data_IF_437576825865
#
_entry.id   IF_437576825865
#
_cell.length_a   1.000
_cell.length_b   1.000
_cell.length_c   1.000
_cell.angle_alpha   90.00
_cell.angle_beta   90.00
_cell.angle_gamma   90.00
#
_symmetry.space_group_name_H-M   'P 1'
#
loop_
_entity.id
_entity.type
_entity.pdbx_description
1 polymer ?
#
# COMPACT_ATOMS: atom_id res chain seq x y z
N UNK A 1 -23.88 0.02 -21.79
CA UNK A 1 -23.40 1.02 -20.36
C UNK A 1 -21.68 1.23 -20.94
N UNK A 2 -21.36 2.61 -20.93
CA UNK A 2 -20.44 3.43 -21.25
C UNK A 2 -18.91 2.91 -20.51
N UNK A 3 -17.86 2.87 -21.00
CA UNK A 3 -16.53 2.34 -19.94
C UNK A 3 -16.32 3.52 -19.15
N UNK A 4 -15.77 3.67 -18.09
CA UNK A 4 -15.27 4.96 -17.54
C UNK A 4 -13.86 4.78 -17.69
N UNK A 5 -13.56 5.98 -17.88
CA UNK A 5 -11.94 6.69 -18.12
C UNK A 5 -11.08 6.57 -16.76
N UNK A 6 -10.22 6.32 -17.04
CA UNK A 6 -9.41 6.71 -15.91
C UNK A 6 -9.28 8.27 -15.70
N UNK A 7 -9.53 8.45 -13.88
CA UNK A 7 -9.04 9.99 -13.69
C UNK A 7 -7.87 10.34 -12.64
N UNK A 8 -6.83 10.74 -12.69
CA UNK A 8 -5.69 10.58 -12.41
C UNK A 8 -5.86 11.29 -10.70
N UNK A 9 -5.89 11.17 -9.41
CA UNK A 9 -5.80 12.23 -8.53
C UNK A 9 -4.21 12.74 -8.43
N UNK A 10 -4.13 13.69 -7.57
CA UNK A 10 -3.22 13.87 -6.81
C UNK A 10 -2.25 12.67 -6.47
N UNK A 11 -0.57 12.55 -6.57
CA UNK A 11 -0.39 11.72 -6.07
C UNK A 11 -0.23 10.98 -4.64
N UNK A 12 0.02 12.59 -3.54
CA UNK A 12 0.24 12.53 -2.57
C UNK A 12 -0.83 13.14 -1.60
N UNK A 13 -1.18 12.54 -0.69
CA UNK A 13 -2.26 13.01 0.47
C UNK A 13 -1.39 13.80 1.14
N UNK A 14 -1.14 15.50 0.88
CA UNK A 14 -0.09 16.05 2.08
C UNK A 14 -1.21 16.91 3.02
N UNK A 15 -2.44 16.67 3.13
CA UNK A 15 -2.73 17.85 3.92
C UNK A 15 -3.09 16.98 5.70
N UNK A 16 -2.38 18.06 6.54
CA UNK A 16 -2.62 17.12 7.75
C UNK A 16 -4.07 16.28 8.27
N UNK A 17 -5.03 17.25 7.85
CA UNK A 17 -6.10 16.93 8.18
C UNK A 17 -7.09 15.46 7.28
N UNK A 18 -6.22 15.60 6.42
CA UNK A 18 -6.83 14.23 5.38
C UNK A 18 -5.65 13.03 5.52
N UNK A 19 -4.42 13.37 6.18
CA UNK A 19 -3.65 12.25 6.93
C UNK A 19 -3.74 11.71 8.14
N UNK A 20 -4.86 12.53 8.71
CA UNK A 20 -5.24 12.31 10.34
C UNK A 20 -6.17 11.68 10.18
N UNK A 21 -7.13 12.14 9.19
CA UNK A 21 -8.99 11.50 8.78
C UNK A 21 -8.35 9.71 8.10
N UNK A 22 -7.79 9.87 7.25
CA UNK A 22 -7.05 8.50 6.99
C UNK A 22 -6.24 7.30 8.03
N UNK A 23 -5.85 8.07 8.92
CA UNK A 23 -5.30 7.38 9.54
C UNK A 23 -6.27 6.51 11.15
N UNK A 24 -7.22 7.63 11.19
CA UNK A 24 -8.23 7.35 12.13
C UNK A 24 -8.90 6.66 11.56
N UNK A 25 -9.10 6.28 10.31
CA UNK A 25 -10.19 4.96 9.60
C UNK A 25 -10.07 3.81 9.77
N UNK A 26 -11.00 3.13 9.83
CA UNK A 26 -10.84 1.32 10.69
C UNK A 26 -10.53 0.56 8.92
N UNK A 27 -9.50 0.59 8.51
CA UNK A 27 -8.88 -0.24 7.62
C UNK A 27 -8.47 -1.74 8.37
N UNK A 28 -8.77 -2.54 9.52
CA UNK A 28 -8.04 -3.57 10.20
C UNK A 28 -8.38 -4.61 9.30
N UNK A 29 -9.61 -4.67 8.81
CA UNK A 29 -10.32 -5.67 7.59
C UNK A 29 -9.21 -5.72 6.35
N UNK A 30 -9.69 -4.95 5.67
CA UNK A 30 -8.88 -4.96 4.60
C UNK A 30 -7.63 -5.02 4.12
N UNK A 31 -6.67 -4.31 5.42
CA UNK A 31 -5.19 -4.47 5.20
C UNK A 31 -4.89 -5.88 6.05
N UNK A 32 -5.65 -6.77 7.12
CA UNK A 32 -5.06 -8.09 7.90
C UNK A 32 -5.45 -8.88 6.60
N UNK A 33 -7.14 -8.94 5.55
CA UNK A 33 -6.92 -9.38 4.32
C UNK A 33 -5.59 -9.24 3.25
N UNK A 34 -4.62 -8.89 3.27
CA UNK A 34 -3.34 -8.76 2.55
C UNK A 34 -2.55 -9.45 3.38
N UNK A 35 -2.29 -9.58 4.57
CA UNK A 35 -1.38 -10.31 5.20
C UNK A 35 -1.68 -11.44 5.65
N UNK A 36 -3.00 -11.74 5.41
CA UNK A 36 -3.51 -13.57 5.65
C UNK A 36 -3.02 -13.51 4.28
N UNK A 37 -3.43 -13.41 3.27
CA UNK A 37 -3.12 -13.65 2.09
C UNK A 37 -2.21 -13.90 1.31
N UNK A 38 -1.40 -13.05 1.79
CA UNK A 38 0.44 -13.60 1.61
C UNK A 38 0.57 -14.87 2.36
N UNK A 39 0.61 -15.06 3.18
CA UNK A 39 0.80 -16.01 4.12
C UNK A 39 0.12 -16.83 3.73
N UNK A 40 -1.18 -16.97 3.03
CA UNK A 40 -1.73 -17.98 2.46
C UNK A 40 -0.82 -18.78 1.33
N UNK A 41 -0.58 -17.66 -0.05
CA UNK A 41 0.38 -18.15 -1.09
C UNK A 41 1.74 -18.26 -0.56
N UNK A 42 2.60 -17.92 0.60
CA UNK A 42 3.80 -17.82 0.87
C UNK A 42 3.98 -18.61 2.29
N UNK A 43 3.64 -20.01 2.44
CA UNK A 43 3.71 -20.58 3.83
C UNK A 43 5.08 -20.74 4.32
N UNK A 44 5.96 -21.04 3.30
CA UNK A 44 7.60 -20.88 3.55
C UNK A 44 8.26 -19.75 4.18
N UNK A 45 7.70 -18.73 3.98
CA UNK A 45 8.25 -17.37 3.96
C UNK A 45 8.14 -17.31 6.03
N UNK A 46 9.44 -16.73 6.22
CA UNK A 46 9.37 -16.47 7.98
C UNK A 46 9.88 -15.69 8.37
N UNK A 47 11.12 -15.07 7.69
CA UNK A 47 12.19 -14.16 7.54
C UNK A 47 12.59 -13.48 6.81
N UNK A 48 13.85 -12.66 6.94
CA UNK A 48 14.36 -12.13 5.81
C UNK A 48 14.13 -10.33 5.90
N UNK A 49 14.28 -9.36 4.96
CA UNK A 49 14.37 -7.99 4.48
C UNK A 49 13.29 -8.05 3.58
N UNK A 50 12.25 -7.02 4.13
CA UNK A 50 10.82 -7.34 3.62
C UNK A 50 10.90 -5.67 3.02
N UNK A 51 11.00 -5.44 1.89
CA UNK A 51 10.32 -4.31 1.49
C UNK A 51 8.28 -3.88 1.45
N UNK A 52 8.42 -2.87 1.84
CA UNK A 52 7.08 -1.95 1.79
C UNK A 52 6.80 -0.94 1.28
N UNK A 53 6.58 -0.68 0.18
CA UNK A 53 6.24 0.07 -0.81
C UNK A 53 5.00 0.78 -0.80
N UNK A 54 5.37 2.28 -0.54
CA UNK A 54 3.32 2.79 -0.46
C UNK A 54 3.08 2.71 0.79
N UNK A 55 4.01 2.38 1.59
CA UNK A 55 3.65 1.83 3.46
C UNK A 55 2.39 2.94 4.07
N UNK A 56 2.37 4.07 3.65
CA UNK A 56 1.68 5.49 3.98
C UNK A 56 2.23 5.53 5.52
N UNK A 57 0.73 5.34 6.34
CA UNK A 57 0.74 5.13 7.50
C UNK A 57 1.31 4.03 8.67
N UNK A 58 1.58 3.05 7.72
CA UNK A 58 2.59 2.36 8.36
C UNK A 58 1.41 0.89 9.21
N UNK A 59 0.26 1.18 8.48
CA UNK A 59 -0.32 0.09 9.24
C UNK A 59 -0.56 -1.28 8.78
N UNK A 60 -0.37 -2.00 7.53
CA UNK A 60 0.11 -3.12 6.96
C UNK A 60 1.64 -3.54 7.29
N UNK A 61 2.71 -2.78 7.42
CA UNK A 61 3.88 -2.81 8.22
C UNK A 61 3.71 -3.00 8.62
N UNK A 62 3.17 -2.52 10.17
CA UNK A 62 2.76 -3.67 11.64
C UNK A 62 1.84 -4.59 11.83
N UNK A 63 0.99 -4.94 10.61
CA UNK A 63 0.15 -6.34 10.77
C UNK A 63 1.11 -7.49 10.36
N UNK A 64 1.79 -6.59 9.32
CA UNK A 64 3.09 -7.88 8.98
C UNK A 64 4.28 -7.97 9.61
N UNK A 65 4.68 -7.05 10.35
CA UNK A 65 5.66 -7.44 11.52
C UNK A 65 5.66 -7.94 12.70
N UNK A 66 4.22 -7.54 13.02
CA UNK A 66 3.38 -8.63 14.22
C UNK A 66 3.24 -10.17 13.78
N UNK A 67 2.59 -10.28 12.58
CA UNK A 67 2.71 -11.68 11.68
C UNK A 67 3.70 -12.31 11.37
N UNK A 68 5.14 -11.55 11.34
CA UNK A 68 6.53 -12.37 10.91
C UNK A 68 7.43 -11.61 11.87
N UNK A 69 7.71 -11.85 13.01
CA UNK A 69 8.51 -11.28 13.95
C UNK A 69 9.90 -11.49 13.83
N UNK A 70 10.64 -12.29 12.90
CA UNK A 70 11.75 -12.69 12.79
C UNK A 70 12.18 -12.50 11.27
N UNK A 71 11.46 -11.16 10.62
CA UNK A 71 11.34 -10.66 9.74
C UNK A 71 11.80 -8.85 9.96
N UNK A 72 12.77 -7.76 9.40
CA UNK A 72 12.74 -6.54 9.57
C UNK A 72 12.16 -6.59 8.28
N UNK A 73 11.77 -4.65 8.34
CA UNK A 73 10.74 -4.25 7.46
C UNK A 73 11.29 -3.08 7.07
N UNK A 74 12.02 -2.69 5.69
CA UNK A 74 11.68 -1.33 5.40
C UNK A 74 10.48 -0.90 4.38
N UNK A 75 9.81 -0.12 4.92
CA UNK A 75 8.51 0.79 4.43
C UNK A 75 8.97 2.25 3.97
N UNK A 76 8.46 2.11 2.27
CA UNK A 76 8.98 3.05 1.75
C UNK A 76 7.68 4.25 1.29
N UNK A 77 8.03 5.36 1.56
CA UNK A 77 6.52 5.92 1.11
C UNK A 77 7.37 7.40 0.57
N UNK A 78 6.32 8.26 0.05
CA UNK A 78 6.53 9.90 -0.90
C UNK A 78 6.42 10.91 0.00
N UNK A 79 5.12 10.25 0.95
CA UNK A 79 4.46 11.23 1.74
C UNK A 79 5.32 11.77 3.17
N UNK A 80 6.01 12.46 3.64
CA UNK A 80 6.25 12.66 4.74
C UNK A 80 5.50 12.95 6.08
N UNK A 81 4.39 13.35 5.75
CA UNK A 81 3.34 13.35 7.14
C UNK A 81 2.74 11.74 7.03
N UNK A 82 2.59 11.08 6.44
CA UNK A 82 2.16 9.27 6.72
C UNK A 82 3.01 8.59 7.12
N UNK A 83 4.40 8.61 6.97
CA UNK A 83 5.88 8.75 7.38
C UNK A 83 6.12 9.28 9.05
N UNK A 84 5.54 10.17 9.25
CA UNK A 84 5.80 10.94 10.79
C UNK A 84 4.43 10.13 11.48
N UNK A 85 3.02 9.64 10.65
CA UNK A 85 2.21 8.94 11.70
C UNK A 85 2.37 7.25 12.00
N UNK A 86 3.42 6.93 10.82
CA UNK A 86 3.66 5.50 10.61
C UNK A 86 4.87 5.06 12.04
N UNK A 87 5.95 6.34 12.01
CA UNK A 87 7.03 6.11 12.73
C UNK A 87 6.43 6.46 14.02
N UNK A 88 5.63 6.82 14.96
CA UNK A 88 4.38 6.97 15.64
C UNK A 88 3.72 6.20 16.20
N UNK A 89 3.03 4.96 14.97
CA UNK A 89 2.77 3.78 15.07
C UNK A 89 3.26 2.54 15.16
N UNK A 90 4.51 2.63 14.87
CA UNK A 90 5.92 1.88 14.66
C UNK A 90 5.99 2.07 16.43
N UNK A 91 6.25 3.04 16.79
CA UNK A 91 6.84 3.06 18.34
C UNK A 91 5.83 2.86 19.02
N UNK A 92 4.36 3.14 19.07
CA UNK A 92 3.45 2.68 20.15
C UNK A 92 3.61 0.56 19.89
N UNK A 93 3.41 0.36 18.97
CA UNK A 93 3.39 -1.10 19.01
C UNK A 93 4.83 -1.53 19.44
N UNK A 94 5.69 -1.26 19.87
CA UNK A 94 7.19 -1.63 19.78
C UNK A 94 7.58 -2.17 18.94
N UNK A 95 7.71 -2.02 17.52
CA UNK A 95 8.45 -2.47 16.85
C UNK A 95 10.03 -1.72 15.98
N UNK A 96 9.70 -0.61 16.71
CA UNK A 96 10.86 0.69 16.00
C UNK A 96 12.71 -0.57 15.75
N UNK A 97 12.55 -1.68 16.63
CA UNK A 97 14.00 -2.55 16.34
C UNK A 97 14.24 -3.16 15.05
N UNK A 98 12.61 -3.02 14.35
CA UNK A 98 12.69 -4.74 12.91
C UNK A 98 12.24 -3.68 12.29
N UNK A 99 11.34 -2.62 12.45
CA UNK A 99 10.72 -1.98 11.22
C UNK A 99 11.40 -0.17 11.25
N UNK A 100 11.83 0.05 10.14
CA UNK A 100 12.68 1.06 9.33
C UNK A 100 11.33 2.16 8.19
N UNK A 101 11.44 3.38 8.68
CA UNK A 101 10.04 3.76 7.40
C UNK A 101 11.36 4.92 6.72
N UNK A 102 10.95 5.03 5.80
CA UNK A 102 12.18 5.66 4.53
C UNK A 102 11.36 6.63 3.48
N UNK A 103 11.52 8.06 3.83
CA UNK A 103 10.82 9.00 2.77
C UNK A 103 12.09 8.96 1.34
N UNK A 104 11.04 8.19 0.00
CA UNK A 104 11.37 7.76 -1.30
C UNK A 104 10.64 7.71 -1.94
N UNK A 105 10.63 8.45 -3.00
CA UNK A 105 10.27 8.34 -4.07
C UNK A 105 9.90 6.87 -5.20
N UNK A 106 9.26 6.36 -6.25
CA UNK A 106 9.46 5.19 -6.88
C UNK A 106 9.21 5.84 -8.16
N UNK A 107 10.49 5.44 -9.38
CA UNK A 107 11.50 4.86 -8.92
C UNK A 107 12.79 5.43 -8.38
N UNK A 108 13.56 5.02 -7.15
CA UNK A 108 14.45 5.10 -6.93
C UNK A 108 15.82 4.18 -6.95
N UNK A 109 17.17 4.63 -7.27
CA UNK A 109 17.85 3.72 -7.25
C UNK A 109 18.74 3.68 -6.07
N UNK A 110 18.57 4.12 -5.18
CA UNK A 110 18.91 3.95 -3.66
C UNK A 110 18.43 2.66 -2.91
N UNK A 111 17.24 1.83 -3.49
CA UNK A 111 16.91 0.86 -3.23
C UNK A 111 17.55 -0.32 -3.94
N UNK A 112 18.49 0.11 -4.97
CA UNK A 112 19.53 -1.20 -5.13
C UNK A 112 20.58 -0.96 -3.87
N UNK A 113 20.71 -0.18 -2.64
CA UNK A 113 21.67 -0.12 -1.67
C UNK A 113 21.53 -0.54 -0.53
N UNK A 114 19.77 -0.70 -0.80
CA UNK A 114 19.11 -0.94 0.73
C UNK A 114 18.57 -2.15 0.72
N UNK A 115 18.86 -3.14 -0.54
CA UNK A 115 18.45 -4.69 -1.01
C UNK A 115 19.89 -5.43 -0.64
N UNK A 116 19.39 -6.86 -0.83
CA UNK A 116 17.88 -7.20 -1.78
C UNK A 116 17.39 -8.16 -0.48
N UNK A 117 15.49 -7.46 -1.25
CA UNK A 117 14.85 -8.11 -0.21
C UNK A 117 14.43 -9.87 -0.87
N UNK A 118 13.94 -10.33 0.82
CA UNK A 118 13.32 -11.98 0.62
C UNK A 118 11.97 -11.70 0.29
N UNK A 119 11.45 -10.35 0.52
CA UNK A 119 9.64 -10.40 0.00
C UNK A 119 10.06 -8.76 -0.14
N UNK A 120 8.40 -8.88 -1.11
CA UNK A 120 8.00 -7.65 -1.82
C UNK A 120 6.68 -7.23 -0.94
N UNK A 121 5.77 -6.86 -0.68
CA UNK A 121 4.80 -6.27 -0.17
C UNK A 121 4.06 -4.43 -0.89
N UNK A 122 3.43 -4.14 -1.09
CA UNK A 122 2.69 -3.36 -1.64
C UNK A 122 0.75 -2.96 -1.82
N UNK A 123 0.84 -1.99 -0.92
CA UNK A 123 -0.90 -2.32 -0.57
C UNK A 123 -1.37 -0.56 -1.08
N UNK A 124 -2.07 -0.80 -2.07
CA UNK A 124 -3.18 0.40 -3.02
C UNK A 124 -2.16 1.53 -3.20
N UNK A 125 -1.09 1.46 -3.95
CA UNK A 125 0.32 2.49 -4.40
C UNK A 125 -0.15 2.80 -5.79
N UNK A 126 -0.66 1.09 -6.64
CA UNK A 126 -0.53 1.01 -7.37
C UNK A 126 -1.32 2.02 -9.00
N UNK A 127 -2.33 2.26 -8.08
CA UNK A 127 -3.34 3.12 -8.85
C UNK A 127 -2.86 4.50 -8.72
N UNK A 128 -2.12 5.14 -7.79
CA UNK A 128 -1.71 6.70 -7.82
C UNK A 128 -0.77 7.01 -8.70
N UNK A 129 0.31 5.49 -9.02
CA UNK A 129 1.39 5.90 -9.88
C UNK A 129 1.14 6.57 -11.16
N UNK A 130 1.81 7.47 -11.68
CA UNK A 130 1.53 8.24 -13.03
C UNK A 130 2.05 6.86 -14.08
N UNK A 131 3.17 6.26 -13.29
CA UNK A 131 3.24 4.93 -15.03
C UNK A 131 3.46 3.71 -13.81
N UNK A 132 2.34 2.78 -14.11
CA UNK A 132 2.55 1.68 -13.27
C UNK A 132 3.85 0.70 -13.56
N UNK A 133 4.85 0.57 -14.42
CA UNK A 133 6.15 -0.08 -14.55
C UNK A 133 6.89 0.67 -13.52
N UNK A 134 6.47 1.62 -13.10
CA UNK A 134 7.59 2.66 -11.87
C UNK A 134 7.54 1.26 -10.37
N UNK A 135 6.83 0.35 -10.46
CA UNK A 135 6.60 -0.40 -8.78
C UNK A 135 7.30 -2.11 -9.86
N UNK A 136 7.39 -2.12 -10.72
CA UNK A 136 7.97 -3.03 -11.25
C UNK A 136 9.45 -3.33 -11.58
N UNK A 137 10.22 -2.07 -11.34
CA UNK A 137 11.16 -1.30 -11.69
C UNK A 137 11.63 -1.44 -10.62
N UNK A 138 11.17 -1.60 -9.12
CA UNK A 138 11.61 -1.18 -8.05
C UNK A 138 11.85 -3.03 -7.61
N UNK A 139 11.33 -3.83 -8.31
CA UNK A 139 11.44 -5.70 -8.19
C UNK A 139 12.62 -5.85 -8.21
N UNK A 140 13.58 -5.00 -8.80
CA UNK A 140 14.60 -5.41 -9.46
C UNK A 140 16.07 -5.84 -8.11
N UNK A 141 15.65 -5.24 -6.92
CA UNK A 141 16.63 -5.75 -5.94
C UNK A 141 15.99 -6.74 -5.29
N UNK A 142 15.49 -7.34 -5.59
CA UNK A 142 14.25 -8.43 -4.88
C UNK A 142 15.41 -10.12 -4.93
N UNK A 143 15.83 -10.99 -4.43
CA UNK A 143 16.36 -12.34 -4.42
C UNK A 143 15.74 -12.92 -5.46
N UNK A 144 15.90 -13.63 -5.84
CA UNK A 144 15.60 -14.40 -7.31
C UNK A 144 14.94 -15.51 -6.54
N UNK A 145 13.23 -15.29 -6.90
CA UNK A 145 12.39 -16.47 -6.25
C UNK A 145 11.38 -15.48 -5.18
N UNK A 146 12.28 -14.43 -4.85
CA UNK A 146 11.81 -13.69 -3.61
C UNK A 146 9.70 -13.64 -3.99
N UNK A 147 9.05 -13.71 -2.39
CA UNK A 147 7.67 -13.78 -2.55
C UNK A 147 7.26 -11.72 -3.37
N UNK A 148 6.71 -11.55 -3.99
CA UNK A 148 6.08 -10.66 -4.48
C UNK A 148 4.47 -10.36 -4.52
N UNK A 149 4.17 -9.53 -3.31
CA UNK A 149 2.77 -9.84 -3.57
C UNK A 149 2.08 -8.04 -3.74
N UNK A 150 1.15 -7.64 -4.43
CA UNK A 150 0.41 -6.75 -5.09
C UNK A 150 -0.63 -6.41 -4.63
N UNK A 151 -1.14 -5.78 -3.72
CA UNK A 151 -2.94 -5.65 -3.83
C UNK A 151 -3.34 -4.36 -3.85
N UNK A 152 -4.26 -3.95 -5.29
CA UNK A 152 -4.58 -3.10 -5.44
C UNK A 152 -6.35 -2.59 -6.13
N UNK A 153 -6.66 -1.93 -6.28
CA UNK A 153 -7.68 -1.34 -6.45
C UNK A 153 -7.76 -1.81 -8.15
N UNK A 154 -9.17 -2.14 -8.65
CA UNK A 154 -9.26 -2.49 -10.24
C UNK A 154 -10.48 -1.30 -10.87
N UNK A 155 -10.24 -0.50 -12.09
CA UNK A 155 -11.14 0.06 -12.44
C UNK A 155 -12.44 -0.69 -12.87
N UNK A 156 -13.57 0.16 -12.77
CA UNK A 156 -14.30 -0.50 -12.42
C UNK A 156 -15.09 0.04 -13.72
N UNK A 157 -15.64 -1.10 -14.35
CA UNK A 157 -16.10 -1.34 -16.26
C UNK A 157 -16.89 0.03 -16.32
N UNK A 158 -18.13 0.41 -15.21
CA UNK A 158 -18.99 1.28 -15.54
C UNK A 158 -19.60 1.74 -14.17
N UNK A 159 -19.76 3.28 -14.35
CA UNK A 159 -20.80 3.58 -13.32
C UNK A 159 -21.51 2.77 -12.59
N UNK A 160 -22.23 2.19 -12.79
CA UNK A 160 -23.03 1.89 -11.84
C UNK A 160 -22.23 0.72 -10.94
N UNK A 161 -21.18 -0.21 -11.57
CA UNK A 161 -20.89 -1.25 -10.80
C UNK A 161 -18.97 -0.20 -9.73
N UNK A 162 -18.81 1.04 -10.52
CA UNK A 162 -18.39 2.15 -9.41
C UNK A 162 -18.94 2.79 -8.09
N UNK A 163 -20.21 2.77 -8.52
CA UNK A 163 -21.26 3.12 -7.11
C UNK A 163 -21.67 1.71 -6.43
N UNK A 164 -21.78 1.38 -6.73
CA UNK A 164 -21.78 -0.42 -5.85
C UNK A 164 -21.25 -1.04 -5.49
N UNK A 165 -19.73 -0.58 -6.04
CA UNK A 165 -18.70 -0.98 -5.32
C UNK A 165 -18.37 0.03 -3.72
N UNK A 166 -18.35 1.38 -3.99
CA UNK A 166 -18.39 2.40 -2.65
C UNK A 166 -19.66 2.00 -2.10
N UNK A 167 -20.74 1.98 -2.11
CA UNK A 167 -21.81 1.15 -1.18
C UNK A 167 -21.85 0.36 -0.61
N UNK A 168 -20.75 -0.40 -1.19
CA UNK A 168 -20.43 -1.88 -0.70
C UNK A 168 -19.51 -2.17 0.95
N UNK A 169 -18.28 -1.11 0.13
CA UNK A 169 -17.08 -0.93 0.85
C UNK A 169 -17.06 0.14 1.78
N UNK A 170 -17.81 1.30 1.86
CA UNK A 170 -17.65 2.52 2.65
C UNK A 170 -19.06 2.36 3.48
N UNK A 171 -19.49 1.48 4.18
CA UNK A 171 -20.87 1.61 5.10
C UNK A 171 -19.93 1.90 6.76
N UNK A 172 -20.13 3.24 6.99
CA UNK A 172 -19.86 3.35 8.21
C UNK A 172 -18.80 4.15 8.41
N UNK A 173 -18.20 4.46 7.16
CA UNK A 173 -16.83 5.35 6.83
C UNK A 173 -17.46 6.70 7.16
N UNK A 174 -16.72 8.11 7.08
CA UNK A 174 -16.51 9.29 6.99
C UNK A 174 -16.79 9.70 5.39
N UNK A 175 -17.01 10.79 5.39
CA UNK A 175 -17.86 11.04 4.10
C UNK A 175 -16.39 11.31 3.15
N UNK A 176 -15.37 11.97 3.57
CA UNK A 176 -14.35 12.46 3.23
C UNK A 176 -13.85 11.00 2.76
N UNK A 177 -13.58 9.72 3.60
CA UNK A 177 -13.04 8.15 3.25
C UNK A 177 -13.70 8.09 1.55
N UNK A 178 -15.30 7.97 1.78
CA UNK A 178 -16.14 7.94 1.16
C UNK A 178 -16.09 8.42 -0.23
N UNK A 179 -15.65 9.37 -0.42
CA UNK A 179 -15.35 10.46 -1.73
C UNK A 179 -13.66 9.95 -1.81
N UNK A 180 -12.96 9.80 -0.76
CA UNK A 180 -11.18 9.32 -1.49
C UNK A 180 -11.40 7.86 -1.90
N UNK A 181 -11.78 6.75 -1.44
CA UNK A 181 -12.57 5.92 -2.28
C UNK A 181 -13.25 5.70 -3.60
N UNK A 182 -14.04 6.35 -3.49
CA UNK A 182 -14.43 6.92 -5.36
C UNK A 182 -13.63 6.96 -6.46
N UNK A 183 -13.13 8.27 -5.59
CA UNK A 183 -12.03 8.91 -6.71
C UNK A 183 -10.99 7.91 -7.46
N UNK A 184 -10.23 6.92 -6.23
CA UNK A 184 -9.21 5.95 -6.12
C UNK A 184 -9.55 4.96 -7.21
N UNK A 185 -10.72 4.57 -6.98
CA UNK A 185 -11.66 3.49 -7.90
C UNK A 185 -11.52 3.94 -9.42
N UNK A 186 -11.85 5.54 -9.20
CA UNK A 186 -11.49 5.95 -10.83
C UNK A 186 -10.21 6.16 -11.49
N UNK A 187 -8.95 6.27 -10.74
CA UNK A 187 -7.90 6.78 -11.08
C UNK A 187 -7.50 5.10 -10.71
N UNK A 188 -7.68 3.99 -10.69
CA UNK A 188 -7.27 2.47 -10.47
C UNK A 188 -7.06 1.89 -12.07
N UNK A 189 -6.05 1.26 -12.64
CA UNK A 189 -5.88 1.01 -13.64
C UNK A 189 -6.86 -0.43 -13.84
N UNK A 190 -6.51 -0.84 -15.05
CA UNK A 190 -7.11 -2.46 -15.40
C UNK A 190 -6.37 -3.19 -15.62
N UNK A 191 -6.54 -4.30 -15.45
CA UNK A 191 -5.46 -5.53 -15.46
C UNK A 191 -4.05 -5.44 -16.73
N UNK A 192 -4.96 -4.71 -17.69
CA UNK A 192 -4.43 -4.82 -19.38
C UNK A 192 -3.64 -3.05 -19.44
N UNK A 193 -3.29 -2.90 -18.42
CA UNK A 193 -2.71 -1.51 -18.26
C UNK A 193 -1.56 -1.43 -17.15
N UNK A 194 -0.99 -2.21 -16.73
CA UNK A 194 -0.28 -2.89 -15.82
C UNK A 194 0.56 -4.12 -16.21
#
# INVERSE_FOLDING_TARGET
MSEIRRFAEPELMDTPEQVAAYAAADFSVPHQALVTKFAELFPDFGTGLVLDIGCGAADVTARFALQYPEAQILGVDAGPQMLRVGVAHIAILGLSSRVTLEELHIPDARLEELGPFDAFICNSLLHHLTDPAALWESLKNSVDGAPVFVQDLRRPYNHQMLEALVEMHTEGFAHEIITDFHNSLRDSYTAAEV
#
